data_IF_333048192041
#
_entry.id   IF_333048192041
#
_cell.length_a   1.000
_cell.length_b   1.000
_cell.length_c   1.000
_cell.angle_alpha   90.00
_cell.angle_beta   90.00
_cell.angle_gamma   90.00
#
_symmetry.space_group_name_H-M   'P 1'
#
loop_
_entity.id
_entity.type
_entity.pdbx_description
1 polymer ?
#
# COMPACT_ATOMS: atom_id res chain seq x y z
N UNK A 1 0.25 -41.84 18.32
CA UNK A 1 0.37 -41.28 17.00
C UNK A 1 0.28 -39.66 17.45
N UNK A 2 1.49 -39.42 17.42
CA UNK A 2 2.17 -37.36 17.20
C UNK A 2 1.00 -36.71 16.50
N UNK A 3 0.49 -35.57 16.33
CA UNK A 3 0.34 -34.85 15.25
C UNK A 3 1.01 -34.05 14.90
N UNK A 4 1.20 -34.18 13.53
CA UNK A 4 2.52 -33.16 13.10
C UNK A 4 2.08 -31.70 13.46
N UNK A 5 3.16 -31.09 13.90
CA UNK A 5 3.19 -29.64 14.16
C UNK A 5 3.28 -29.06 12.41
N UNK A 6 1.99 -28.66 12.09
CA UNK A 6 1.86 -27.92 11.28
C UNK A 6 2.24 -26.55 11.12
N UNK A 7 4.02 -26.51 10.36
CA UNK A 7 4.29 -24.93 10.42
C UNK A 7 3.62 -23.50 9.98
N UNK A 8 3.13 -22.96 10.36
CA UNK A 8 2.18 -21.31 9.85
C UNK A 8 3.62 -21.22 9.14
N UNK A 9 3.89 -20.25 8.37
CA UNK A 9 4.34 -19.06 7.77
C UNK A 9 4.48 -18.53 7.82
N UNK A 10 5.74 -17.76 8.28
CA UNK A 10 6.36 -16.49 9.14
C UNK A 10 5.32 -15.43 8.16
N UNK A 11 4.48 -14.35 8.69
CA UNK A 11 3.82 -13.39 7.67
C UNK A 11 5.40 -12.55 6.98
N UNK A 12 5.19 -12.76 5.32
CA UNK A 12 5.80 -12.08 4.65
C UNK A 12 5.54 -10.80 5.41
N UNK A 13 7.10 -10.45 5.68
CA UNK A 13 7.00 -8.60 5.97
C UNK A 13 7.03 -8.09 4.71
N UNK A 14 5.72 -6.91 4.59
CA UNK A 14 5.12 -6.17 3.69
C UNK A 14 6.60 -5.27 3.30
N UNK A 15 7.12 -5.00 4.21
CA UNK A 15 8.93 -4.29 3.80
C UNK A 15 9.78 -4.99 3.19
N UNK A 16 9.63 -5.90 3.11
CA UNK A 16 10.77 -7.19 2.20
C UNK A 16 11.53 -6.23 0.90
N UNK A 17 12.41 -5.75 0.95
CA UNK A 17 13.35 -5.32 0.10
C UNK A 17 13.59 -5.72 -1.18
N UNK A 18 13.40 -7.27 -1.29
CA UNK A 18 13.69 -8.30 -2.30
C UNK A 18 12.46 -8.34 -3.30
N UNK A 19 11.25 -7.89 -2.79
CA UNK A 19 9.82 -8.18 -3.07
C UNK A 19 9.74 -7.24 -4.16
N UNK A 20 10.93 -6.35 -4.77
CA UNK A 20 10.69 -5.14 -5.88
C UNK A 20 11.71 -5.35 -6.37
N UNK A 21 11.53 -6.79 -7.63
CA UNK A 21 12.89 -6.63 -8.94
C UNK A 21 11.21 -5.79 -9.95
N UNK A 22 11.45 -3.92 -9.57
CA UNK A 22 10.60 -3.47 -10.64
C UNK A 22 12.16 -3.15 -11.87
N UNK A 23 11.33 -2.97 -12.41
CA UNK A 23 12.61 -2.82 -13.91
C UNK A 23 13.72 -2.33 -13.83
N UNK A 24 15.40 -2.75 -14.58
CA UNK A 24 15.92 -1.91 -14.30
C UNK A 24 16.33 -0.63 -15.33
N UNK A 25 16.58 0.36 -14.60
CA UNK A 25 16.39 1.95 -14.97
C UNK A 25 15.41 3.18 -14.35
N UNK A 26 14.53 2.21 -12.85
CA UNK A 26 12.92 3.24 -12.62
C UNK A 26 14.07 3.09 -11.18
N UNK A 27 14.95 4.45 -10.79
CA UNK A 27 14.78 4.80 -9.64
C UNK A 27 14.33 5.40 -9.65
N UNK A 28 13.35 4.89 -8.69
CA UNK A 28 12.39 6.21 -8.11
C UNK A 28 11.79 5.55 -6.44
N UNK A 29 11.90 6.62 -5.39
CA UNK A 29 11.57 6.35 -3.93
C UNK A 29 10.72 5.64 -3.74
N UNK A 30 11.01 4.34 -3.05
CA UNK A 30 10.29 3.42 -2.85
C UNK A 30 9.04 3.77 -1.42
N UNK A 31 8.85 5.34 -1.84
CA UNK A 31 7.64 5.95 -0.71
C UNK A 31 6.69 5.94 -1.28
N UNK A 32 5.27 6.21 -0.56
CA UNK A 32 3.58 6.39 -0.94
C UNK A 32 3.73 7.59 -2.53
N UNK A 33 4.73 8.48 -2.38
CA UNK A 33 4.55 9.67 -2.95
C UNK A 33 5.42 9.26 -4.26
N UNK A 34 6.47 8.83 -4.23
CA UNK A 34 7.14 8.08 -5.42
C UNK A 34 6.15 6.71 -6.03
N UNK A 35 5.49 6.22 -5.40
CA UNK A 35 4.32 5.27 -5.96
C UNK A 35 3.21 5.65 -6.44
N UNK A 36 2.52 6.90 -5.85
CA UNK A 36 1.55 7.96 -6.31
C UNK A 36 1.80 8.50 -7.95
N UNK A 37 3.20 9.39 -7.76
CA UNK A 37 3.83 10.37 -8.46
C UNK A 37 3.87 9.05 -10.34
N UNK A 38 3.92 7.84 -9.74
CA UNK A 38 3.78 6.72 -11.39
C UNK A 38 2.38 6.45 -12.08
N UNK A 39 1.74 6.50 -10.87
CA UNK A 39 -0.06 6.61 -11.47
C UNK A 39 -0.89 8.02 -11.55
N UNK A 40 -0.03 8.71 -11.81
CA UNK A 40 -0.94 10.16 -11.74
C UNK A 40 -2.02 10.34 -12.84
N UNK A 41 -1.33 9.77 -14.08
CA UNK A 41 -1.96 9.82 -15.22
C UNK A 41 -3.16 9.18 -15.22
N UNK A 42 -3.42 7.74 -14.37
CA UNK A 42 -4.23 6.94 -14.72
C UNK A 42 -5.21 6.81 -13.35
N UNK A 43 -4.98 7.39 -12.07
CA UNK A 43 -5.51 7.69 -10.99
C UNK A 43 -5.72 9.28 -10.21
N UNK A 44 -7.25 9.16 -9.89
CA UNK A 44 -8.08 9.98 -9.11
C UNK A 44 -7.52 10.35 -7.79
N UNK A 45 -7.48 9.06 -7.17
CA UNK A 45 -7.52 8.83 -5.89
C UNK A 45 -6.27 7.82 -5.11
N UNK A 46 -5.49 8.27 -4.12
CA UNK A 46 -4.63 7.05 -3.81
C UNK A 46 -4.92 7.10 -2.19
N UNK A 47 -4.84 5.76 -2.11
CA UNK A 47 -4.86 5.35 -0.20
C UNK A 47 -3.84 4.82 -0.12
N UNK A 48 -3.23 5.28 1.21
CA UNK A 48 -1.82 5.20 1.97
C UNK A 48 -2.71 4.45 2.98
N UNK A 49 -1.42 4.09 4.04
CA UNK A 49 -1.28 3.42 5.15
C UNK A 49 -1.19 4.53 5.96
N UNK A 50 -2.24 4.19 7.26
CA UNK A 50 -1.83 5.45 8.61
C UNK A 50 -0.97 5.58 9.03
N UNK A 51 0.11 4.87 9.00
CA UNK A 51 1.67 5.16 8.95
C UNK A 51 2.18 5.92 8.29
N UNK A 52 1.80 5.51 7.34
CA UNK A 52 2.45 7.02 6.38
C UNK A 52 1.71 8.33 6.03
N UNK A 53 1.24 8.61 6.74
CA UNK A 53 0.20 9.96 7.08
C UNK A 53 1.78 11.60 6.91
N UNK A 54 2.53 11.26 7.16
CA UNK A 54 3.91 12.25 6.96
C UNK A 54 4.15 12.17 5.45
N UNK A 55 3.64 11.65 4.20
CA UNK A 55 3.30 11.53 3.21
C UNK A 55 2.32 12.49 2.41
N UNK A 56 1.29 12.46 3.00
CA UNK A 56 -0.09 12.40 2.90
C UNK A 56 0.09 14.28 1.86
N UNK A 57 0.54 15.31 2.06
CA UNK A 57 0.67 16.31 1.79
C UNK A 57 1.74 15.90 0.20
N UNK A 58 2.52 15.49 0.31
CA UNK A 58 3.56 15.30 -1.24
C UNK A 58 2.70 14.47 -1.84
N UNK A 59 1.41 13.48 -1.69
CA UNK A 59 0.71 12.45 -2.48
C UNK A 59 0.16 13.68 -3.00
N UNK A 60 -0.98 14.90 -2.26
CA UNK A 60 -1.95 15.77 -2.71
C UNK A 60 -1.48 16.69 -3.56
N UNK A 61 -0.07 16.91 -3.50
CA UNK A 61 0.73 18.44 -4.22
C UNK A 61 0.52 17.93 -5.44
N UNK A 62 0.38 16.16 -6.00
CA UNK A 62 0.30 15.59 -7.23
C UNK A 62 -0.74 15.81 -8.27
N UNK A 63 -2.30 16.21 -7.17
CA UNK A 63 -3.13 16.11 -7.79
C UNK A 63 -4.41 15.18 -7.26
N UNK A 64 -3.69 14.32 -6.44
CA UNK A 64 -4.86 12.57 -6.05
C UNK A 64 -5.21 13.32 -4.82
N UNK A 65 -6.73 12.89 -4.98
CA UNK A 65 -6.98 12.52 -3.64
C UNK A 65 -6.59 11.72 -2.63
N UNK A 66 -5.79 11.91 -1.56
CA UNK A 66 -5.02 10.73 -0.86
C UNK A 66 -6.27 10.79 0.20
N UNK A 67 -5.79 9.28 0.99
CA UNK A 67 -7.33 8.55 1.65
C UNK A 67 -6.26 7.84 2.67
N UNK A 68 -5.81 8.65 4.00
CA UNK A 68 -5.61 7.42 4.72
C UNK A 68 -6.42 6.74 5.41
N UNK A 69 -6.14 5.43 5.38
CA UNK A 69 -6.08 3.72 5.89
C UNK A 69 -5.91 2.93 6.63
N UNK A 70 -6.52 1.83 6.89
CA UNK A 70 -5.30 0.57 7.48
C UNK A 70 -5.47 -0.30 6.21
N UNK A 71 -4.17 -0.20 5.22
CA UNK A 71 -3.68 -1.42 4.38
C UNK A 71 -3.54 -2.72 4.67
N UNK A 72 -2.89 -2.90 5.94
CA UNK A 72 -2.48 -4.25 6.23
C UNK A 72 -3.29 -5.07 6.53
N UNK A 73 -4.30 -5.77 5.73
CA UNK A 73 -4.75 -7.16 5.42
C UNK A 73 -4.81 -8.44 6.38
N UNK A 74 -3.19 -8.76 6.64
CA UNK A 74 -2.95 -9.70 6.90
C UNK A 74 -2.68 -9.35 8.13
N UNK A 75 -2.90 -8.29 8.79
CA UNK A 75 -2.86 -8.01 10.07
C UNK A 75 -4.44 -7.64 11.13
N UNK A 76 -5.46 -7.83 9.86
CA UNK A 76 -6.63 -7.97 10.29
C UNK A 76 -7.09 -6.52 10.39
N UNK A 77 -6.12 -5.78 9.35
CA UNK A 77 -7.47 -4.56 8.89
C UNK A 77 -8.77 -4.93 8.43
N UNK A 78 -9.34 -4.40 8.64
CA UNK A 78 -10.87 -3.99 8.12
C UNK A 78 -10.95 -4.25 6.48
N UNK A 79 -10.96 -4.57 5.45
CA UNK A 79 -11.45 -4.30 4.02
C UNK A 79 -12.40 -3.80 3.52
N UNK A 80 -13.11 -3.42 4.87
CA UNK A 80 -14.53 -2.70 4.20
C UNK A 80 -14.27 -1.45 3.66
N UNK A 81 -14.16 -0.99 4.73
CA UNK A 81 -13.65 0.68 4.48
C UNK A 81 -12.60 0.90 3.17
N UNK A 82 -11.54 0.12 3.41
CA UNK A 82 -10.58 -0.05 2.29
C UNK A 82 -11.56 0.12 0.78
N UNK A 83 -12.26 -0.75 1.03
CA UNK A 83 -13.27 -1.00 -0.82
C UNK A 83 -13.88 -0.09 -0.56
N UNK A 84 -14.90 0.05 0.15
CA UNK A 84 -15.58 1.64 0.07
C UNK A 84 -15.01 2.70 -0.14
N UNK A 85 -13.61 2.87 0.32
CA UNK A 85 -12.58 4.09 -0.06
C UNK A 85 -12.49 3.64 -1.55
N UNK A 86 -12.38 2.84 -2.08
CA UNK A 86 -12.05 2.78 -3.72
C UNK A 86 -13.19 3.13 -4.61
N UNK A 87 -14.39 2.31 -4.00
CA UNK A 87 -15.40 2.47 -4.74
C UNK A 87 -16.95 3.64 -4.77
N UNK A 88 -16.08 4.91 -3.94
CA UNK A 88 -16.88 6.03 -3.81
C UNK A 88 -16.36 6.93 -4.52
N UNK A 89 -17.27 6.87 -5.77
CA UNK A 89 -17.36 7.78 -6.95
C UNK A 89 -17.14 9.57 -6.47
N UNK A 90 -16.71 9.64 -7.06
CA UNK A 90 -16.38 11.42 -6.89
C UNK A 90 -18.12 11.84 -7.55
#
# INVERSE_FOLDING_TARGET
MTAGQCAHPRAADVRDPTSLRLRPGAQRALDPAGVAAFYTDVASTFLLDRADLPHLPAVEKQGLRAIPTDTLLHQGADPAPLITALLARR
#
